data_IF_785598697421
#
_entry.id   IF_785598697421
#
_cell.length_a   1.000
_cell.length_b   1.000
_cell.length_c   1.000
_cell.angle_alpha   90.00
_cell.angle_beta   90.00
_cell.angle_gamma   90.00
#
_symmetry.space_group_name_H-M   'P 1'
#
loop_
_entity.id
_entity.type
_entity.pdbx_description
1 polymer ?
#
# COMPACT_ATOMS: atom_id res chain seq x y z
N UNK A 1 -28.18 12.85 -14.55
CA UNK A 1 -29.24 12.05 -14.00
C UNK A 1 -28.89 11.93 -12.70
N UNK A 2 -29.93 12.21 -11.77
CA UNK A 2 -30.05 12.24 -10.35
C UNK A 2 -30.49 10.98 -9.90
N UNK A 3 -29.40 10.24 -9.01
CA UNK A 3 -30.19 8.80 -8.53
C UNK A 3 -31.66 9.39 -7.56
N UNK A 4 -32.28 8.37 -7.63
CA UNK A 4 -33.64 8.10 -6.94
C UNK A 4 -32.92 7.81 -5.82
N UNK A 5 -32.96 8.26 -4.65
CA UNK A 5 -33.00 8.28 -2.93
C UNK A 5 -34.44 8.02 -2.92
N UNK A 6 -34.22 6.37 -1.95
CA UNK A 6 -35.67 6.31 -1.80
C UNK A 6 -36.50 6.96 -0.23
N UNK A 7 -37.17 7.57 -0.32
CA UNK A 7 -37.93 8.27 0.61
C UNK A 7 -39.15 7.46 1.25
N UNK A 8 -39.30 7.51 1.94
CA UNK A 8 -39.62 6.79 3.41
C UNK A 8 -40.66 7.70 3.81
N UNK A 9 -42.04 7.69 4.30
CA UNK A 9 -42.90 8.86 5.04
C UNK A 9 -43.20 7.96 5.47
N UNK A 10 -42.82 8.49 7.30
CA UNK A 10 -43.43 8.04 8.35
C UNK A 10 -44.81 8.68 8.62
N UNK A 11 -45.53 7.90 9.25
CA UNK A 11 -47.16 8.25 9.53
C UNK A 11 -47.12 10.06 9.87
N UNK A 12 -46.25 10.39 10.92
CA UNK A 12 -46.04 11.85 11.02
C UNK A 12 -45.94 12.76 10.30
N UNK A 13 -45.75 12.47 8.84
CA UNK A 13 -45.68 13.98 8.16
C UNK A 13 -44.60 13.91 7.66
N UNK A 14 -43.46 13.61 8.61
CA UNK A 14 -41.86 13.66 8.17
C UNK A 14 -41.32 13.47 7.06
N UNK A 15 -40.73 13.94 6.04
CA UNK A 15 -40.14 13.47 5.13
C UNK A 15 -38.38 13.30 5.58
N UNK A 16 -38.20 11.90 5.95
CA UNK A 16 -36.87 11.99 6.38
C UNK A 16 -35.57 11.50 5.38
N UNK A 17 -34.46 11.33 4.74
CA UNK A 17 -34.09 11.34 4.02
C UNK A 17 -33.26 9.95 4.26
N UNK A 18 -33.47 8.60 3.60
CA UNK A 18 -32.67 7.53 4.23
C UNK A 18 -31.22 7.77 4.83
N UNK A 19 -31.24 7.56 5.91
CA UNK A 19 -29.58 7.66 5.91
C UNK A 19 -28.92 7.14 5.21
N UNK A 20 -27.81 8.04 4.75
CA UNK A 20 -26.83 7.52 3.62
C UNK A 20 -26.14 5.87 4.45
N UNK A 21 -25.81 5.06 4.05
CA UNK A 21 -25.80 3.97 4.88
C UNK A 21 -24.21 3.96 5.04
N UNK A 22 -23.81 4.68 6.02
CA UNK A 22 -22.40 4.62 6.89
C UNK A 22 -21.97 3.12 6.27
N UNK A 23 -21.29 2.88 5.51
CA UNK A 23 -20.48 1.72 5.63
C UNK A 23 -19.64 1.89 6.60
N UNK A 24 -19.28 0.77 7.56
CA UNK A 24 -18.01 0.94 8.33
C UNK A 24 -16.65 0.34 7.56
N UNK A 25 -15.24 0.79 7.70
CA UNK A 25 -14.39 1.17 7.01
C UNK A 25 -13.87 -0.16 6.40
N UNK A 26 -14.47 -1.49 6.86
CA UNK A 26 -13.92 -2.67 6.37
C UNK A 26 -15.16 -3.50 6.20
N UNK A 27 -16.46 -3.14 5.58
CA UNK A 27 -17.34 -3.19 5.27
C UNK A 27 -17.23 -3.92 3.60
N UNK A 28 -18.11 -4.76 3.15
CA UNK A 28 -18.31 -4.97 1.73
C UNK A 28 -19.14 -4.23 0.64
N UNK A 29 -18.76 -3.18 -0.16
CA UNK A 29 -19.69 -2.38 -0.42
C UNK A 29 -20.60 -2.96 -1.39
N UNK A 30 -20.41 -4.07 -2.15
CA UNK A 30 -21.39 -4.60 -3.10
C UNK A 30 -21.03 -3.49 -4.48
N UNK A 31 -20.23 -2.68 -4.54
CA UNK A 31 -20.11 -1.71 -5.77
C UNK A 31 -18.37 -1.89 -6.62
N UNK A 32 -18.58 -1.80 -7.44
CA UNK A 32 -16.94 -1.86 -8.56
C UNK A 32 -15.83 -0.91 -7.79
N UNK A 33 -14.95 -0.95 -7.15
CA UNK A 33 -14.37 -0.19 -6.64
C UNK A 33 -14.45 0.67 -5.68
N UNK A 34 -15.80 0.23 -4.59
CA UNK A 34 -16.40 1.18 -3.99
C UNK A 34 -15.90 1.73 -3.10
N UNK A 35 -14.74 0.32 -2.08
CA UNK A 35 -13.80 0.63 -1.34
C UNK A 35 -13.36 1.54 -1.61
N UNK A 36 -12.46 1.49 -2.16
CA UNK A 36 -11.48 2.47 -2.82
C UNK A 36 -12.02 3.73 -3.00
N UNK A 37 -12.99 4.36 -3.53
CA UNK A 37 -13.66 5.17 -3.79
C UNK A 37 -14.54 6.05 -2.42
N UNK A 38 -14.21 4.83 -1.24
CA UNK A 38 -14.37 5.86 -0.15
C UNK A 38 -13.15 5.82 0.81
N UNK A 39 -12.47 5.45 0.20
CA UNK A 39 -10.98 5.55 1.02
C UNK A 39 -10.48 7.12 0.25
N UNK A 40 -10.76 7.09 -0.88
CA UNK A 40 -10.21 8.46 -1.54
C UNK A 40 -11.12 9.81 -0.87
N UNK A 41 -12.54 9.25 -0.58
CA UNK A 41 -13.08 10.34 -0.07
C UNK A 41 -12.83 10.39 1.29
N UNK A 42 -12.27 9.64 1.98
CA UNK A 42 -11.72 10.21 3.26
C UNK A 42 -10.49 10.88 3.51
N UNK A 43 -9.83 10.81 2.26
CA UNK A 43 -7.96 10.92 2.61
C UNK A 43 -8.60 12.42 1.12
N UNK A 44 -8.94 12.67 0.66
CA UNK A 44 -9.15 13.86 -0.18
C UNK A 44 -8.86 15.43 1.06
N UNK A 45 -9.79 15.60 2.25
CA UNK A 45 -9.82 16.49 2.49
C UNK A 45 -8.97 16.84 3.41
N UNK A 46 -7.68 15.65 3.83
CA UNK A 46 -6.45 15.77 5.05
C UNK A 46 -5.26 15.91 3.64
N UNK A 47 -5.63 15.94 2.08
CA UNK A 47 -4.15 15.80 1.61
C UNK A 47 -3.39 17.19 1.54
N UNK A 48 -3.81 18.16 1.44
CA UNK A 48 -3.50 19.86 1.56
C UNK A 48 -3.10 19.91 2.37
N UNK A 49 -3.78 20.06 3.76
CA UNK A 49 -2.78 19.74 5.15
C UNK A 49 -1.83 19.39 5.45
N UNK A 50 -1.81 17.85 5.08
CA UNK A 50 -0.54 16.90 4.91
C UNK A 50 0.94 17.80 4.70
N UNK A 51 0.44 18.61 3.30
CA UNK A 51 1.98 19.67 2.66
C UNK A 51 2.32 20.64 3.81
N UNK A 52 1.74 21.24 4.50
CA UNK A 52 1.93 22.07 5.37
C UNK A 52 2.38 22.29 6.77
N UNK A 53 1.18 20.70 7.13
CA UNK A 53 1.64 20.47 8.96
C UNK A 53 2.96 19.90 9.14
N UNK A 54 3.76 19.92 8.56
CA UNK A 54 5.30 19.62 8.30
C UNK A 54 5.87 20.98 8.87
N UNK A 55 6.12 21.59 8.46
CA UNK A 55 6.16 22.93 8.42
C UNK A 55 6.07 24.09 9.61
N UNK A 56 4.81 23.66 10.21
CA UNK A 56 4.20 24.26 11.19
C UNK A 56 5.52 24.62 12.58
N UNK A 57 5.66 25.45 13.12
CA UNK A 57 6.96 25.73 14.47
C UNK A 57 6.75 24.32 15.37
N UNK A 58 5.20 24.21 15.64
CA UNK A 58 5.71 22.84 16.72
C UNK A 58 5.97 21.64 16.10
N UNK A 59 6.18 21.77 15.05
CA UNK A 59 6.29 19.88 14.13
C UNK A 59 7.38 20.24 13.28
N UNK A 60 8.09 21.44 12.63
CA UNK A 60 9.27 21.84 11.97
C UNK A 60 10.81 21.08 13.04
N UNK A 61 10.95 21.09 14.23
CA UNK A 61 11.82 20.03 14.89
C UNK A 61 11.51 18.22 14.67
N UNK A 62 9.93 18.36 14.72
CA UNK A 62 10.15 16.91 14.68
C UNK A 62 10.13 16.25 13.26
N UNK A 63 9.60 17.19 12.33
CA UNK A 63 9.57 15.99 10.89
C UNK A 63 11.42 16.29 11.01
N UNK A 64 12.01 17.29 10.97
CA UNK A 64 13.73 17.01 10.82
C UNK A 64 13.75 16.15 11.21
N UNK A 65 14.34 15.62 12.52
CA UNK A 65 14.62 14.77 13.49
C UNK A 65 14.11 13.12 12.79
N UNK A 66 12.72 13.20 12.73
CA UNK A 66 12.12 11.85 12.00
C UNK A 66 12.59 11.56 10.68
N UNK A 67 12.78 12.22 9.55
CA UNK A 67 13.77 12.48 8.37
C UNK A 67 15.07 11.91 8.75
N UNK A 68 15.89 12.49 9.64
CA UNK A 68 17.05 11.67 9.29
C UNK A 68 17.27 10.38 10.52
N UNK A 69 16.15 10.30 10.99
CA UNK A 69 16.04 9.05 11.91
C UNK A 69 15.46 7.86 10.83
N UNK A 70 14.52 8.29 10.38
CA UNK A 70 13.95 7.24 9.26
C UNK A 70 15.22 7.14 7.85
N UNK A 71 15.69 8.26 7.69
CA UNK A 71 16.77 8.10 6.26
C UNK A 71 17.60 7.18 6.55
N UNK A 72 18.33 7.26 7.93
CA UNK A 72 19.25 6.21 8.38
C UNK A 72 18.65 4.99 8.40
N UNK A 73 17.68 4.91 9.60
CA UNK A 73 16.80 3.02 9.43
C UNK A 73 16.19 2.46 8.32
N UNK A 74 16.42 3.30 7.36
CA UNK A 74 15.52 2.46 6.12
C UNK A 74 16.68 2.35 4.94
N UNK A 75 18.37 2.93 4.75
CA UNK A 75 18.97 2.67 4.44
C UNK A 75 20.06 1.88 4.78
N UNK A 76 20.31 1.24 5.72
CA UNK A 76 20.68 -0.40 6.73
C UNK A 76 20.45 -1.81 5.43
N UNK A 77 19.07 -1.41 5.93
CA UNK A 77 18.18 -2.91 5.15
C UNK A 77 18.11 -3.04 3.98
N UNK A 78 18.07 -1.44 3.23
CA UNK A 78 17.60 -1.53 1.94
C UNK A 78 19.31 -1.87 1.27
N UNK A 79 20.66 -1.97 1.84
CA UNK A 79 21.71 -2.08 1.45
C UNK A 79 22.15 -3.60 2.08
N UNK A 80 21.59 -3.94 2.81
CA UNK A 80 21.67 -5.21 3.50
C UNK A 80 20.98 -6.88 2.53
N UNK A 81 19.82 -6.15 2.94
CA UNK A 81 18.99 -6.29 1.37
C UNK A 81 19.88 -6.81 0.34
N UNK A 82 20.19 -5.64 -0.57
CA UNK A 82 20.60 -5.66 -1.97
C UNK A 82 21.53 -6.28 -1.68
N UNK A 83 22.35 -6.55 -0.79
CA UNK A 83 23.77 -6.96 -0.67
C UNK A 83 23.62 -9.14 -1.11
N UNK A 84 21.90 -9.58 0.01
CA UNK A 84 21.49 -10.85 -0.60
C UNK A 84 21.25 -10.86 -1.72
N UNK A 85 20.21 -9.94 -2.37
CA UNK A 85 19.73 -9.95 -3.87
C UNK A 85 21.00 -9.97 -4.89
N UNK A 86 21.87 -9.64 -4.83
CA UNK A 86 23.28 -9.45 -5.69
C UNK A 86 24.13 -10.62 -5.79
N UNK A 87 23.99 -11.27 -4.36
CA UNK A 87 24.79 -12.90 -4.26
C UNK A 87 23.55 -13.88 -4.74
N UNK A 88 22.26 -13.62 -4.19
CA UNK A 88 21.66 -14.72 -4.92
C UNK A 88 21.22 -14.78 -5.91
N UNK A 89 21.03 -13.79 -7.37
CA UNK A 89 21.09 -13.63 -8.59
C UNK A 89 22.47 -13.31 -9.72
N UNK A 90 23.21 -13.83 -8.64
CA UNK A 90 24.60 -13.46 -9.70
C UNK A 90 24.97 -12.38 -10.58
N UNK A 91 24.54 -11.20 -9.57
CA UNK A 91 25.14 -10.12 -10.13
C UNK A 91 23.99 -9.03 -11.14
N UNK A 92 22.69 -10.17 -11.42
CA UNK A 92 21.84 -9.68 -12.40
C UNK A 92 20.61 -8.68 -11.48
N UNK A 93 20.66 -8.29 -9.89
CA UNK A 93 20.01 -7.44 -8.99
C UNK A 93 20.89 -7.62 -7.73
N UNK A 94 21.13 -5.78 -8.07
CA UNK A 94 22.41 -5.78 -6.69
C UNK A 94 21.76 -4.80 -5.62
N UNK A 95 22.52 -3.71 -5.49
CA UNK A 95 22.11 -2.83 -3.93
C UNK A 95 21.96 -1.70 -4.75
N UNK A 96 22.55 -1.12 -5.58
CA UNK A 96 21.88 0.07 -5.80
C UNK A 96 20.69 -0.05 -6.77
N UNK A 97 20.51 -1.20 -7.60
CA UNK A 97 18.70 -1.30 -7.90
C UNK A 97 18.05 -0.94 -6.55
N UNK A 98 18.35 -1.90 -5.61
CA UNK A 98 17.67 -2.08 -4.55
C UNK A 98 17.07 -0.13 -4.11
N UNK A 99 18.48 0.43 -3.84
CA UNK A 99 18.36 1.61 -3.47
C UNK A 99 17.34 2.53 -4.03
N UNK A 100 18.07 2.90 -5.58
CA UNK A 100 17.38 3.01 -6.33
C UNK A 100 15.33 2.95 -6.29
N UNK A 101 15.12 1.47 -6.28
CA UNK A 101 14.07 1.16 -7.05
C UNK A 101 13.10 1.32 -5.30
N UNK A 102 13.93 1.50 -3.78
CA UNK A 102 13.16 1.74 -2.61
C UNK A 102 12.92 3.31 -2.65
N UNK A 103 13.94 4.20 -3.44
CA UNK A 103 13.50 5.53 -3.42
C UNK A 103 12.28 5.88 -4.36
N UNK A 104 12.68 5.70 -5.37
CA UNK A 104 11.53 5.79 -6.56
C UNK A 104 9.94 5.56 -5.89
N UNK A 105 10.23 4.21 -5.37
CA UNK A 105 8.84 3.58 -4.83
C UNK A 105 8.66 4.59 -3.76
N UNK A 106 9.05 4.48 -2.84
CA UNK A 106 8.67 5.38 -1.64
C UNK A 106 8.09 6.73 -2.12
N UNK A 107 8.91 7.39 -2.85
CA UNK A 107 8.37 9.12 -3.61
C UNK A 107 6.90 8.56 -4.27
N UNK A 108 6.99 7.82 -4.73
CA UNK A 108 5.37 7.32 -5.50
C UNK A 108 4.41 6.93 -4.26
N UNK A 109 4.32 6.57 -3.91
CA UNK A 109 4.20 6.06 -2.52
C UNK A 109 3.40 7.06 -1.02
N UNK A 110 4.22 7.84 -0.95
CA UNK A 110 4.16 9.06 0.16
C UNK A 110 3.42 10.45 -0.40
N UNK A 111 3.39 10.08 -1.75
CA UNK A 111 2.63 11.17 -2.65
C UNK A 111 1.46 10.80 -2.86
N UNK A 112 0.91 9.23 -2.98
CA UNK A 112 -0.21 9.14 -3.59
C UNK A 112 -1.25 7.95 -2.92
N UNK A 113 -0.08 7.76 -1.68
CA UNK A 113 -0.54 6.28 -0.85
C UNK A 113 -2.37 7.31 0.43
N UNK A 114 -2.97 6.22 0.81
CA UNK A 114 -4.15 6.49 1.78
C UNK A 114 -3.37 6.78 2.78
N UNK A 115 -2.79 5.90 3.46
CA UNK A 115 -1.43 6.25 4.81
C UNK A 115 -0.09 6.29 4.28
N UNK A 116 0.37 8.06 4.22
CA UNK A 116 2.08 8.03 4.13
C UNK A 116 3.16 7.94 5.41
N UNK A 117 2.66 7.54 6.39
CA UNK A 117 3.21 6.79 7.65
C UNK A 117 3.84 5.89 7.14
N UNK A 118 3.44 4.76 6.89
CA UNK A 118 3.56 3.20 6.20
C UNK A 118 5.25 3.35 5.63
N UNK A 119 6.15 2.87 5.99
CA UNK A 119 7.76 2.35 5.37
C UNK A 119 7.45 1.52 4.62
N UNK A 120 7.59 1.93 3.00
CA UNK A 120 8.25 0.75 2.29
C UNK A 120 9.81 0.10 2.17
N UNK A 121 9.66 -1.06 2.14
CA UNK A 121 11.08 -1.60 2.23
C UNK A 121 11.11 -3.14 1.77
N UNK A 122 12.14 -3.50 1.28
CA UNK A 122 12.46 -4.76 1.14
C UNK A 122 12.22 -5.64 2.54
N UNK A 123 11.41 -7.23 2.28
CA UNK A 123 11.44 -8.06 3.86
C UNK A 123 12.33 -9.45 3.17
N UNK A 124 12.20 -9.97 4.36
CA UNK A 124 13.22 -11.53 4.07
C UNK A 124 12.11 -12.37 3.31
N UNK A 125 10.89 -12.37 3.74
CA UNK A 125 9.99 -13.52 2.40
C UNK A 125 9.83 -12.84 0.88
N UNK A 126 10.02 -11.17 0.78
CA UNK A 126 9.88 -11.06 -0.90
C UNK A 126 11.46 -11.37 -1.32
N UNK A 127 13.03 -11.09 -0.40
CA UNK A 127 13.93 -11.72 -1.08
C UNK A 127 13.86 -13.14 -0.83
N UNK A 128 13.45 -14.00 0.15
CA UNK A 128 13.20 -15.84 -0.52
C UNK A 128 12.22 -15.79 -1.38
N UNK A 129 11.65 -15.27 -1.76
CA UNK A 129 10.69 -15.32 -3.41
C UNK A 129 11.18 -15.04 -4.72
N UNK A 130 12.39 -13.96 -4.56
CA UNK A 130 12.95 -13.75 -5.66
C UNK A 130 13.88 -14.66 -6.11
N UNK A 131 14.55 -15.08 -4.55
CA UNK A 131 15.97 -16.30 -5.26
C UNK A 131 15.22 -17.61 -5.86
N UNK A 132 13.91 -18.13 -5.39
CA UNK A 132 12.98 -19.13 -5.94
C UNK A 132 12.90 -18.80 -7.42
N UNK A 133 12.13 -17.49 -8.14
CA UNK A 133 11.97 -17.14 -9.11
C UNK A 133 13.37 -16.85 -10.47
N UNK A 134 14.50 -17.02 -9.42
CA UNK A 134 15.56 -17.02 -9.88
C UNK A 134 15.70 -18.17 -10.51
N UNK A 135 15.74 -18.88 -8.85
CA UNK A 135 16.52 -20.58 -9.59
C UNK A 135 15.39 -21.45 -10.50
N UNK A 136 14.47 -21.07 -10.44
CA UNK A 136 13.51 -21.26 -11.84
C UNK A 136 13.78 -20.97 -13.06
N UNK A 137 14.10 -19.45 -12.90
CA UNK A 137 14.35 -19.26 -14.77
C UNK A 137 15.94 -20.06 -15.04
N UNK A 138 16.36 -20.24 -14.18
CA UNK A 138 17.64 -21.20 -14.51
C UNK A 138 17.20 -22.82 -14.80
N UNK A 139 16.40 -23.10 -14.32
CA UNK A 139 15.94 -24.28 -14.47
C UNK A 139 14.90 -24.87 -15.44
N UNK A 140 14.23 -23.50 -16.13
CA UNK A 140 13.79 -23.52 -17.08
C UNK A 140 14.02 -23.09 -18.56
N UNK A 141 15.49 -22.47 -18.31
CA UNK A 141 16.85 -22.28 -19.28
C UNK A 141 15.90 -21.05 -20.00
N UNK A 142 15.69 -19.72 -19.24
CA UNK A 142 14.77 -18.73 -19.69
C UNK A 142 15.87 -17.65 -18.71
N UNK A 143 15.67 -16.29 -19.56
CA UNK A 143 16.17 -15.13 -18.91
C UNK A 143 15.53 -14.38 -17.63
N UNK A 144 16.48 -14.89 -16.52
CA UNK A 144 16.32 -14.27 -15.43
C UNK A 144 14.86 -12.39 -15.49
N UNK A 145 15.59 -11.28 -16.16
CA UNK A 145 14.77 -10.05 -15.69
C UNK A 145 13.96 -10.01 -16.52
N UNK A 146 13.16 -10.54 -17.53
CA UNK A 146 11.76 -10.17 -18.41
C UNK A 146 10.87 -11.79 -17.79
N UNK A 147 11.36 -12.72 -17.26
CA UNK A 147 11.33 -13.55 -16.34
C UNK A 147 9.61 -12.89 -15.03
N UNK A 148 11.08 -12.07 -14.54
CA UNK A 148 10.73 -11.37 -13.18
C UNK A 148 9.80 -10.30 -13.48
N UNK A 149 10.31 -9.74 -14.43
CA UNK A 149 9.05 -8.69 -15.46
C UNK A 149 7.81 -9.08 -15.28
N UNK A 150 7.69 -10.17 -16.16
CA UNK A 150 6.18 -10.76 -16.37
C UNK A 150 5.67 -10.88 -14.52
N UNK A 151 6.23 -11.51 -13.96
CA UNK A 151 5.46 -12.24 -12.43
C UNK A 151 5.37 -10.92 -12.09
N UNK A 152 6.13 -9.35 -11.80
CA UNK A 152 5.70 -8.54 -11.19
C UNK A 152 4.74 -8.28 -11.89
N UNK A 153 4.13 -8.18 -13.03
CA UNK A 153 3.46 -7.78 -13.36
C UNK A 153 1.93 -8.24 -13.58
N UNK A 154 1.89 -9.85 -13.12
CA UNK A 154 0.78 -10.37 -12.87
C UNK A 154 0.25 -10.29 -11.35
N UNK A 155 1.39 -10.33 -10.66
CA UNK A 155 1.15 -9.33 -9.08
C UNK A 155 0.56 -8.11 -9.21
N UNK A 156 0.67 -7.13 -10.15
CA UNK A 156 0.06 -6.24 -10.13
C UNK A 156 -1.23 -5.84 -10.41
N UNK A 157 -1.25 -7.13 -11.33
CA UNK A 157 -2.83 -6.82 -11.80
C UNK A 157 -3.71 -7.71 -10.87
N UNK A 158 -3.12 -8.73 -10.19
CA UNK A 158 -4.27 -9.41 -9.15
C UNK A 158 -4.11 -8.32 -7.61
N UNK A 159 -3.23 -7.40 -7.50
CA UNK A 159 -3.53 -6.50 -6.44
C UNK A 159 -4.46 -5.39 -6.70
N UNK A 160 -4.28 -4.66 -8.14
CA UNK A 160 -5.68 -4.17 -8.78
C UNK A 160 -6.90 -4.84 -8.37
N UNK A 161 -6.93 -6.18 -9.01
CA UNK A 161 -7.96 -6.64 -8.61
C UNK A 161 -8.53 -6.68 -7.60
N UNK A 162 -7.66 -7.24 -6.40
CA UNK A 162 -7.86 -7.45 -5.13
C UNK A 162 -8.92 -5.72 -4.73
N UNK A 163 -8.17 -4.67 -4.90
CA UNK A 163 -8.57 -3.33 -4.84
C UNK A 163 -9.83 -3.32 -5.46
N UNK A 164 -10.32 -3.49 -6.43
CA UNK A 164 -11.64 -3.02 -6.99
C UNK A 164 -12.51 -3.91 -6.94
N UNK A 165 -12.67 -5.45 -6.45
CA UNK A 165 -13.72 -6.47 -5.54
C UNK A 165 -13.72 -6.08 -4.42
N UNK A 166 -13.02 -4.66 -3.86
CA UNK A 166 -13.29 -4.54 -2.49
C UNK A 166 -12.79 -5.76 -1.31
N UNK A 167 -11.95 -6.64 -1.55
CA UNK A 167 -11.55 -8.19 -1.00
C UNK A 167 -10.71 -7.65 0.20
N UNK A 168 -10.20 -6.14 0.57
CA UNK A 168 -9.68 -6.02 1.37
C UNK A 168 -10.17 -5.98 2.85
N UNK A 169 -12.03 -6.04 2.34
CA UNK A 169 -12.89 -6.06 3.18
C UNK A 169 -12.57 -6.89 4.37
N UNK A 170 -12.13 -8.71 4.10
CA UNK A 170 -11.54 -9.79 4.56
C UNK A 170 -10.60 -9.43 5.65
N UNK A 171 -9.90 -7.88 5.85
CA UNK A 171 -9.14 -7.75 6.64
C UNK A 171 -9.95 -7.94 8.15
N UNK A 172 -11.28 -7.66 7.90
CA UNK A 172 -12.02 -7.85 9.54
C UNK A 172 -11.75 -8.92 10.08
N UNK A 173 -11.42 -9.83 9.83
CA UNK A 173 -11.57 -11.16 10.23
C UNK A 173 -9.39 -11.32 10.78
N UNK A 174 -9.32 -10.75 11.11
CA UNK A 174 -7.43 -10.92 11.17
C UNK A 174 -8.58 -9.51 12.71
N UNK A 175 -7.57 -10.55 13.89
CA UNK A 175 -7.90 -10.05 15.06
C UNK A 175 -6.76 -9.60 15.76
N UNK A 176 -6.77 -8.68 16.38
CA UNK A 176 -5.31 -7.91 17.70
C UNK A 176 -4.56 -9.21 17.97
N UNK A 177 -5.20 -10.27 18.04
CA UNK A 177 -4.42 -11.17 18.84
C UNK A 177 -3.54 -11.83 17.47
N UNK A 178 -3.97 -12.06 16.23
CA UNK A 178 -3.32 -12.16 15.42
C UNK A 178 -2.03 -10.95 14.94
N UNK A 179 -2.42 -10.03 15.29
CA UNK A 179 -1.32 -8.58 15.09
C UNK A 179 -0.68 -8.37 16.11
N UNK A 180 -0.59 -9.01 17.07
CA UNK A 180 0.07 -9.26 18.49
C UNK A 180 1.65 -10.14 17.86
N UNK A 181 0.77 -11.35 17.49
CA UNK A 181 1.75 -12.22 17.34
C UNK A 181 2.70 -12.19 16.02
N UNK A 182 1.74 -11.61 15.06
CA UNK A 182 3.11 -11.28 13.95
C UNK A 182 3.72 -9.99 13.97
N UNK A 183 3.62 -8.94 15.11
CA UNK A 183 4.46 -7.86 15.18
C UNK A 183 5.94 -8.35 16.14
#
# INVERSE_FOLDING_TARGET
>A
MAEAEAVYRYESGNIAHAPKKDYGPLDFTGKLAGGLRLDIRRRAPLYCSDWTDAFRPENFQKSVSSILYLFIAALAPAITFGSRFLDGTNGQFGVMEMIMSTCISGLIFSTFSGQPLSILGATGPFLAYTLVVYDLAVAVDVEFMPFYFWTCMWCSLFTVLVAVFDLCALMKHVTMFSEDIFA
#
